data_IF_716552995573
#
_entry.id   IF_716552995573
#
_cell.length_a   1.000
_cell.length_b   1.000
_cell.length_c   1.000
_cell.angle_alpha   90.00
_cell.angle_beta   90.00
_cell.angle_gamma   90.00
#
_symmetry.space_group_name_H-M   'P 1'
#
loop_
_entity.id
_entity.type
_entity.pdbx_description
1 polymer ?
#
# COMPACT_ATOMS: atom_id res chain seq x y z
N UNK A 1 -3.31 -7.42 10.97
CA UNK A 1 -4.22 -6.85 11.35
C UNK A 1 -5.19 -6.61 10.26
N UNK A 2 -4.84 -5.80 9.25
CA UNK A 2 -5.12 -5.45 7.95
C UNK A 2 -6.03 -6.38 7.39
N UNK A 3 -4.56 -6.84 6.49
CA UNK A 3 -4.29 -8.49 5.81
C UNK A 3 -5.15 -9.18 6.04
N UNK A 4 -5.73 -9.91 5.33
CA UNK A 4 -6.48 -11.35 5.39
C UNK A 4 -4.78 -12.76 5.14
N UNK A 5 -4.42 -12.18 4.00
CA UNK A 5 -3.03 -13.53 3.94
C UNK A 5 -1.85 -12.69 4.53
N UNK A 6 -1.58 -12.54 5.34
CA UNK A 6 -0.40 -11.53 5.41
C UNK A 6 1.13 -12.02 4.93
N UNK A 7 0.87 -13.60 4.98
CA UNK A 7 2.30 -13.78 4.40
C UNK A 7 2.12 -14.22 2.78
N UNK A 8 1.62 -13.73 2.09
CA UNK A 8 0.92 -14.22 0.58
C UNK A 8 1.89 -13.40 0.02
N UNK A 9 1.82 -13.69 -1.42
CA UNK A 9 3.10 -12.84 -2.67
C UNK A 9 2.29 -11.13 -2.40
N UNK A 10 3.42 -10.31 -2.37
CA UNK A 10 3.58 -9.19 -2.22
C UNK A 10 3.34 -8.75 -4.38
N UNK A 11 3.17 -7.95 -4.05
CA UNK A 11 3.13 -6.87 -5.65
C UNK A 11 3.90 -5.45 -4.78
N UNK A 12 5.22 -4.76 -5.25
CA UNK A 12 5.10 -3.40 -5.16
C UNK A 12 5.31 -2.84 -6.19
N UNK A 13 4.53 -1.82 -5.88
CA UNK A 13 4.21 -0.71 -7.88
C UNK A 13 5.14 0.74 -7.14
N UNK A 14 6.52 0.78 -7.35
CA UNK A 14 7.38 1.80 -7.45
C UNK A 14 8.79 1.43 -6.56
N UNK A 15 9.88 1.14 -7.56
CA UNK A 15 11.31 0.96 -6.46
C UNK A 15 11.82 1.79 -6.52
N UNK A 16 11.57 2.33 -5.27
CA UNK A 16 11.76 3.96 -4.84
C UNK A 16 12.42 3.59 -3.58
N UNK A 17 12.60 4.67 -2.44
CA UNK A 17 12.50 4.73 -1.39
C UNK A 17 11.49 4.09 -0.29
N UNK A 18 10.37 4.57 -0.76
CA UNK A 18 9.05 3.51 -0.18
C UNK A 18 9.00 2.32 -0.57
N UNK A 19 9.12 1.88 -1.58
CA UNK A 19 9.21 0.96 -2.03
C UNK A 19 10.30 -0.86 -1.56
N UNK A 20 11.34 0.27 -0.95
CA UNK A 20 12.46 -0.35 -0.47
C UNK A 20 12.03 -0.67 1.05
N UNK A 21 11.81 0.09 1.97
CA UNK A 21 11.24 0.67 3.20
C UNK A 21 9.93 -1.02 3.59
N UNK A 22 9.11 -0.61 2.57
CA UNK A 22 7.45 -2.06 2.39
C UNK A 22 8.33 -2.78 1.83
N UNK A 23 9.24 -3.63 1.00
CA UNK A 23 9.83 -4.39 1.10
C UNK A 23 10.25 -5.00 2.37
N UNK A 24 11.17 -4.34 3.21
CA UNK A 24 11.93 -4.88 4.07
C UNK A 24 10.86 -5.31 5.31
N UNK A 25 9.91 -3.91 5.81
CA UNK A 25 8.96 -4.00 6.42
C UNK A 25 7.71 -4.96 6.49
N UNK A 26 7.82 -5.69 5.03
CA UNK A 26 6.80 -6.80 5.02
C UNK A 26 7.71 -7.91 5.51
N UNK A 27 8.59 -8.44 4.85
CA UNK A 27 9.34 -9.60 4.68
C UNK A 27 9.81 -9.70 6.20
N UNK A 28 10.10 -8.37 7.06
CA UNK A 28 10.22 -8.57 8.58
C UNK A 28 9.13 -8.86 9.09
N UNK A 29 8.00 -8.37 9.35
CA UNK A 29 7.00 -7.93 10.11
C UNK A 29 5.49 -9.22 9.88
N UNK A 30 5.56 -9.06 8.48
CA UNK A 30 4.27 -10.19 8.29
C UNK A 30 4.79 -11.59 7.55
N UNK A 31 6.24 -11.98 7.06
CA UNK A 31 7.18 -12.89 6.89
C UNK A 31 6.52 -13.12 5.39
N UNK A 32 6.46 -12.35 4.87
CA UNK A 32 6.22 -12.46 3.09
C UNK A 32 7.88 -13.45 2.59
N UNK A 33 7.24 -13.60 1.22
CA UNK A 33 8.15 -14.41 1.32
C UNK A 33 8.62 -14.49 -0.72
N UNK A 34 7.90 -14.01 -1.38
CA UNK A 34 7.11 -13.66 -2.86
C UNK A 34 7.12 -12.35 -2.96
N UNK A 35 7.85 -11.73 -4.07
CA UNK A 35 7.19 -10.58 -4.62
C UNK A 35 7.52 -10.48 -5.89
N UNK A 36 6.93 -9.64 -6.34
CA UNK A 36 7.05 -9.08 -7.63
C UNK A 36 6.75 -7.31 -7.71
N UNK A 37 7.50 -6.93 -8.61
CA UNK A 37 8.44 -5.86 -8.28
C UNK A 37 7.88 -5.41 -9.86
N UNK A 38 6.68 -3.96 -9.73
CA UNK A 38 6.89 -3.19 -11.21
C UNK A 38 7.28 -1.46 -10.71
N UNK A 39 8.51 -1.47 -11.70
CA UNK A 39 8.25 0.13 -11.61
C UNK A 39 8.44 0.88 -13.07
N UNK A 40 8.31 1.84 -13.52
CA UNK A 40 8.26 3.06 -14.42
C UNK A 40 10.06 2.04 -14.62
N UNK A 41 11.20 2.48 -14.39
CA UNK A 41 12.56 2.11 -14.41
C UNK A 41 12.69 0.62 -14.39
N UNK A 42 13.24 -0.15 -15.44
CA UNK A 42 13.27 -1.34 -14.96
C UNK A 42 14.86 -1.54 -14.10
N UNK A 43 15.90 -0.32 -14.32
CA UNK A 43 16.80 -0.49 -13.67
C UNK A 43 16.50 -0.46 -11.96
N UNK A 44 15.55 0.49 -11.67
CA UNK A 44 15.00 0.52 -10.29
C UNK A 44 14.17 -0.64 -9.64
N UNK A 45 14.00 -1.27 -10.64
CA UNK A 45 12.82 -2.36 -10.18
C UNK A 45 14.05 -3.64 -9.77
N UNK A 46 14.90 -3.50 -10.75
CA UNK A 46 16.07 -5.00 -10.49
C UNK A 46 17.08 -4.74 -9.82
N UNK A 47 17.18 -3.15 -9.55
CA UNK A 47 17.89 -2.96 -8.01
C UNK A 47 17.12 -3.47 -6.65
N UNK A 48 15.76 -3.25 -6.83
CA UNK A 48 15.08 -3.96 -5.48
C UNK A 48 14.36 -5.18 -6.18
N UNK A 49 14.73 -5.49 -6.85
CA UNK A 49 14.63 -7.42 -6.77
C UNK A 49 16.14 -7.93 -6.28
N UNK A 50 17.29 -7.54 -6.64
CA UNK A 50 18.56 -8.07 -5.94
C UNK A 50 18.46 -7.44 -4.69
N UNK A 51 18.04 -6.58 -4.03
CA UNK A 51 17.90 -6.49 -2.59
C UNK A 51 16.79 -7.53 -1.91
N UNK A 52 15.76 -7.83 -2.41
CA UNK A 52 14.68 -8.91 -1.96
C UNK A 52 15.67 -10.43 -2.09
N UNK A 53 16.45 -10.55 -2.96
CA UNK A 53 17.03 -11.54 -2.76
C UNK A 53 18.09 -12.01 -1.86
N UNK A 54 18.55 -10.76 -1.83
CA UNK A 54 19.50 -10.56 -1.15
C UNK A 54 19.31 -10.79 0.91
N UNK A 55 18.00 -10.51 0.92
CA UNK A 55 16.74 -10.89 2.04
C UNK A 55 16.42 -12.14 2.12
N UNK A 56 16.75 -13.33 1.16
CA UNK A 56 16.52 -14.53 1.04
C UNK A 56 14.67 -14.69 0.08
N UNK A 57 14.20 -13.38 -0.44
CA UNK A 57 13.00 -13.62 -0.38
C UNK A 57 13.19 -14.14 -2.29
N UNK A 58 11.77 -15.00 -2.52
CA UNK A 58 11.99 -14.99 -4.01
C UNK A 58 11.41 -13.85 -5.03
N UNK A 59 11.97 -12.95 -5.97
CA UNK A 59 12.15 -12.00 -6.54
C UNK A 59 11.53 -11.80 -8.00
N UNK A 60 10.80 -11.20 -8.29
CA UNK A 60 10.44 -11.44 -9.92
C UNK A 60 10.27 -9.69 -10.17
N UNK A 61 10.89 -9.43 -11.47
CA UNK A 61 10.84 -8.00 -12.28
C UNK A 61 9.47 -7.76 -13.06
N UNK A 62 8.13 -7.79 -13.17
CA UNK A 62 7.24 -7.53 -13.61
C UNK A 62 7.04 -6.08 -15.17
N UNK A 63 6.61 -6.62 -15.88
CA UNK A 63 6.14 -5.05 -16.85
C UNK A 63 4.91 -4.68 -16.55
N UNK A 64 3.91 -5.72 -16.28
CA UNK A 64 2.23 -4.71 -15.78
C UNK A 64 2.35 -5.23 -14.73
N UNK A 65 2.17 -4.10 -13.46
CA UNK A 65 1.47 -4.56 -12.22
C UNK A 65 -0.08 -4.50 -12.52
N UNK A 66 -0.75 -4.36 -13.24
CA UNK A 66 -2.14 -4.70 -13.09
C UNK A 66 -2.14 -6.49 -13.67
N UNK A 67 -1.56 -7.09 -14.22
CA UNK A 67 -1.42 -8.45 -14.87
C UNK A 67 -0.72 -9.22 -13.35
N UNK A 68 0.44 -8.72 -12.62
CA UNK A 68 0.12 -9.01 -11.41
C UNK A 68 -0.46 -8.80 -10.19
N UNK A 69 -1.41 -7.77 -9.94
CA UNK A 69 -2.64 -7.71 -9.38
C UNK A 69 -3.29 -9.16 -8.63
N UNK A 70 -4.22 -9.50 -9.73
CA UNK A 70 -4.63 -10.79 -9.31
C UNK A 70 -4.11 -11.95 -8.20
N UNK A 71 -2.84 -12.48 -8.77
CA UNK A 71 -2.05 -12.99 -8.11
C UNK A 71 -1.41 -12.85 -6.62
N UNK A 72 -1.66 -11.78 -6.36
CA UNK A 72 -0.83 -10.64 -5.02
C UNK A 72 -2.24 -10.79 -3.71
N UNK A 73 -1.96 -11.35 -3.18
CA UNK A 73 -2.95 -10.67 -1.62
C UNK A 73 -2.81 -9.83 -0.97
N UNK A 74 -1.60 -9.15 -1.26
CA UNK A 74 -0.97 -8.37 -0.98
C UNK A 74 0.06 -7.29 -1.98
N UNK A 75 -0.41 -5.91 -1.78
CA UNK A 75 0.14 -4.78 -3.32
C UNK A 75 0.00 -3.50 -1.98
N UNK A 76 1.68 -3.17 -2.74
CA UNK A 76 1.86 -2.11 -2.24
C UNK A 76 1.96 -0.64 -3.56
N UNK A 77 1.66 0.64 -3.50
CA UNK A 77 1.85 1.64 -4.64
C UNK A 77 2.52 2.78 -4.31
N UNK A 78 3.51 2.69 -4.59
CA UNK A 78 4.75 3.81 -3.83
C UNK A 78 4.99 4.71 -4.90
N UNK A 79 4.72 5.14 -6.12
CA UNK A 79 4.93 6.09 -6.97
C UNK A 79 4.55 7.36 -7.01
N UNK A 80 5.67 8.24 -6.69
CA UNK A 80 5.69 9.87 -7.02
C UNK A 80 4.75 10.42 -8.07
N UNK A 81 3.25 9.71 -8.65
CA UNK A 81 3.36 9.86 -9.62
C UNK A 81 1.51 10.62 -10.37
N UNK A 82 1.35 11.23 -11.27
CA UNK A 82 -0.01 11.69 -11.00
C UNK A 82 -0.43 10.77 -12.24
N UNK A 83 0.00 10.02 -12.68
CA UNK A 83 -0.71 8.53 -13.31
C UNK A 83 -1.09 7.20 -12.47
N UNK A 84 -2.07 6.93 -13.06
CA UNK A 84 -3.06 5.77 -12.39
C UNK A 84 -1.77 4.32 -12.92
N UNK A 85 -1.43 3.54 -11.39
CA UNK A 85 -0.07 2.39 -12.20
C UNK A 85 -1.31 1.22 -11.34
N UNK A 86 -2.29 1.01 -10.81
CA UNK A 86 -3.56 -0.13 -10.68
C UNK A 86 -5.01 0.35 -10.72
N UNK A 87 -5.76 -0.11 -11.85
CA UNK A 87 -6.68 -0.38 -12.54
C UNK A 87 -7.30 -1.63 -12.36
N UNK A 88 -6.70 -2.66 -12.08
CA UNK A 88 -7.08 -4.00 -12.32
C UNK A 88 -7.81 -4.21 -11.14
N UNK A 89 -8.93 -5.61 -11.14
CA UNK A 89 -9.35 -5.92 -9.77
C UNK A 89 -8.53 -6.62 -9.01
N UNK A 90 -8.79 -6.49 -7.59
CA UNK A 90 -7.83 -7.07 -7.15
C UNK A 90 -8.40 -8.58 -6.70
N UNK A 91 -7.85 -9.16 -6.12
CA UNK A 91 -8.53 -10.23 -5.08
C UNK A 91 -9.27 -10.13 -4.12
N UNK A 92 -10.21 -10.80 -4.10
CA UNK A 92 -11.74 -10.69 -3.11
C UNK A 92 -10.80 -10.59 -1.63
N UNK A 93 -9.94 -10.97 -1.58
CA UNK A 93 -9.50 -10.74 0.05
C UNK A 93 -8.08 -10.58 -0.26
N UNK A 94 -7.79 -9.72 -1.32
CA UNK A 94 -6.35 -8.70 -1.33
C UNK A 94 -6.28 -7.28 0.09
N UNK A 95 -5.13 -7.43 0.36
CA UNK A 95 -5.11 -6.06 0.88
C UNK A 95 -3.92 -4.82 0.23
N UNK A 96 -4.51 -4.15 -0.10
CA UNK A 96 -3.52 -2.82 -0.64
C UNK A 96 -3.23 -1.42 -0.09
N UNK A 97 -1.73 -1.26 -0.12
CA UNK A 97 -1.31 -0.25 0.68
C UNK A 97 -1.37 1.03 -0.17
N UNK A 98 -1.68 2.18 -0.65
CA UNK A 98 -1.36 2.85 -1.42
C UNK A 98 -0.88 4.15 -0.58
N UNK A 99 0.35 4.47 -0.82
CA UNK A 99 1.27 5.26 -0.14
C UNK A 99 1.89 6.55 -0.85
N UNK A 100 1.73 6.69 -2.62
CA UNK A 100 2.24 7.52 -3.05
C UNK A 100 1.84 8.53 -3.44
N UNK A 101 0.18 8.33 -3.49
CA UNK A 101 -0.70 9.92 -3.72
C UNK A 101 -0.74 10.34 -2.49
N UNK A 102 -0.05 11.37 -2.02
CA UNK A 102 -0.62 12.41 -0.79
C UNK A 102 -1.09 13.98 -1.20
N UNK A 103 -1.50 14.02 -2.24
CA UNK A 103 -2.15 15.69 -2.65
C UNK A 103 -3.11 15.40 -3.68
N UNK A 104 -4.70 16.16 -3.43
CA UNK A 104 -5.49 16.15 -4.26
C UNK A 104 -5.16 15.61 -5.88
N UNK A 105 -4.14 16.45 -6.33
CA UNK A 105 -4.17 16.08 -7.74
C UNK A 105 -3.23 14.94 -8.19
N UNK A 106 -2.58 13.83 -7.11
CA UNK A 106 -1.57 13.08 -7.52
C UNK A 106 -2.62 11.44 -7.37
N UNK A 107 -2.83 10.84 -7.92
CA UNK A 107 -3.46 9.46 -8.05
C UNK A 107 -2.29 8.37 -8.62
N UNK A 108 -2.50 7.45 -8.29
CA UNK A 108 -2.18 5.64 -7.94
C UNK A 108 -3.27 4.81 -8.80
N UNK A 109 -4.38 5.11 -8.21
CA UNK A 109 -5.46 3.84 -8.15
C UNK A 109 -6.63 4.56 -9.20
N UNK A 110 -7.13 3.86 -9.96
CA UNK A 110 -8.02 4.18 -10.90
C UNK A 110 -9.35 4.23 -10.12
N UNK A 111 -10.31 4.98 -10.18
CA UNK A 111 -11.36 5.59 -9.69
C UNK A 111 -12.23 4.43 -9.35
N UNK A 112 -12.42 3.46 -10.40
CA UNK A 112 -12.95 2.07 -10.50
C UNK A 112 -12.54 1.18 -9.59
N UNK A 113 -11.14 0.97 -9.23
CA UNK A 113 -10.45 0.22 -8.16
C UNK A 113 -11.04 0.72 -6.82
N UNK A 114 -10.84 2.01 -6.33
CA UNK A 114 -11.07 2.53 -5.34
C UNK A 114 -12.65 2.13 -5.29
N UNK A 115 -13.73 2.57 -5.67
CA UNK A 115 -15.22 2.01 -5.83
C UNK A 115 -15.75 0.82 -5.60
N UNK A 116 -14.73 -0.08 -6.68
CA UNK A 116 -15.11 -1.40 -6.08
C UNK A 116 -14.63 -1.73 -4.64
N UNK A 117 -13.50 -1.15 -4.12
CA UNK A 117 -13.27 -1.86 -2.52
C UNK A 117 -13.94 -1.30 -1.44
N UNK A 118 -14.48 -0.05 -2.14
CA UNK A 118 -15.54 1.00 -0.97
C UNK A 118 -16.99 0.11 -0.83
N UNK A 119 -17.12 -0.45 -2.14
CA UNK A 119 -18.56 -1.55 -2.47
C UNK A 119 -18.08 -2.87 -1.73
N UNK A 120 -17.01 -3.48 -2.10
CA UNK A 120 -17.15 -5.20 -1.63
C UNK A 120 -16.31 -5.12 -0.46
N UNK A 121 -15.60 -4.60 0.58
CA UNK A 121 -14.61 -4.59 1.23
C UNK A 121 -14.32 -3.56 1.86
N UNK A 122 -13.27 -2.83 2.16
CA UNK A 122 -13.24 -1.99 3.54
C UNK A 122 -11.84 -0.61 2.89
N UNK A 123 -12.26 0.54 3.07
CA UNK A 123 -11.15 1.52 2.94
C UNK A 123 -10.83 2.00 4.50
N UNK A 124 -9.50 1.97 4.86
CA UNK A 124 -9.36 2.55 5.81
C UNK A 124 -8.15 3.79 5.29
N UNK A 125 -7.81 4.68 6.19
CA UNK A 125 -7.05 6.16 6.29
C UNK A 125 -6.27 6.12 7.17
N UNK A 126 -5.14 6.57 6.82
CA UNK A 126 -3.87 6.92 8.00
C UNK A 126 -4.54 7.64 9.09
N UNK A 127 -4.78 8.69 8.50
CA UNK A 127 -5.17 9.45 9.53
C UNK A 127 -6.65 10.41 8.56
N UNK A 128 -7.39 11.44 9.66
CA UNK A 128 -8.66 12.28 9.26
C UNK A 128 -8.11 13.17 7.85
N UNK A 129 -6.44 13.42 7.75
CA UNK A 129 -6.33 14.15 6.48
C UNK A 129 -6.25 13.93 5.18
N UNK A 130 -6.06 12.87 5.07
CA UNK A 130 -6.70 12.49 3.49
C UNK A 130 -7.65 12.54 3.45
N UNK A 131 -8.66 13.17 3.60
CA UNK A 131 -10.34 13.87 3.18
C UNK A 131 -9.33 15.40 2.40
N UNK A 132 -8.33 15.74 2.34
CA UNK A 132 -8.03 17.04 1.41
C UNK A 132 -7.11 16.62 1.07
N UNK A 133 -6.18 15.14 1.01
CA UNK A 133 -4.98 14.67 0.41
C UNK A 133 -4.93 13.42 -0.36
N UNK A 134 -6.21 12.59 -0.23
CA UNK A 134 -5.77 11.44 -1.15
C UNK A 134 -6.36 11.61 -2.26
N UNK A 135 -5.63 12.04 -2.83
CA UNK A 135 -6.32 12.65 -4.92
C UNK A 135 -7.20 10.65 -5.26
N UNK A 136 -6.42 9.81 -4.62
CA UNK A 136 -7.30 8.27 -5.15
C UNK A 136 -8.53 8.46 -5.07
N UNK A 137 -9.04 8.64 -3.38
CA UNK A 137 -10.03 8.56 -3.06
C UNK A 137 -11.33 9.76 -3.61
N UNK A 138 -10.27 11.12 -3.86
CA UNK A 138 -11.01 12.59 -3.84
C UNK A 138 -11.67 12.33 -5.54
N UNK A 139 -11.08 11.57 -6.33
CA UNK A 139 -10.89 11.32 -7.80
C UNK A 139 -12.19 10.55 -7.83
N UNK A 140 -12.36 9.04 -6.78
CA UNK A 140 -13.23 8.58 -6.90
C UNK A 140 -14.72 8.58 -6.48
N UNK A 141 -14.48 9.84 -5.73
CA UNK A 141 -15.99 10.28 -5.79
C UNK A 141 -16.15 10.19 -4.29
N UNK A 142 -15.38 9.37 -3.05
CA UNK A 142 -15.62 8.51 -2.25
C UNK A 142 -16.06 9.70 -1.00
N UNK A 143 -16.83 9.12 0.08
CA UNK A 143 -17.14 9.96 1.01
C UNK A 143 -15.79 9.64 1.94
N UNK A 144 -15.01 10.64 2.23
CA UNK A 144 -14.14 10.21 3.03
C UNK A 144 -14.21 10.37 4.54
N UNK A 145 -15.04 11.41 4.63
CA UNK A 145 -15.83 11.75 5.95
C UNK A 145 -16.34 10.44 7.12
N UNK A 146 -16.68 9.54 6.24
CA UNK A 146 -17.57 8.59 6.89
C UNK A 146 -16.46 7.34 6.99
N UNK A 147 -15.17 7.54 7.07
CA UNK A 147 -14.19 6.21 6.68
C UNK A 147 -13.43 6.20 8.16
N UNK A 148 -12.96 4.89 8.56
CA UNK A 148 -12.12 5.01 9.48
C UNK A 148 -10.94 5.31 9.51
N UNK A 149 -10.10 5.45 10.29
CA UNK A 149 -8.59 5.69 10.46
C UNK A 149 -8.42 4.84 11.22
N UNK A 150 -6.73 4.66 11.00
CA UNK A 150 -5.65 3.33 11.57
C UNK A 150 -5.96 3.64 13.34
N UNK A 151 -6.11 4.76 13.35
CA UNK A 151 -6.07 5.19 15.26
C UNK A 151 -6.96 4.81 15.52
N UNK A 152 -8.57 4.65 14.58
CA UNK A 152 -9.66 4.17 15.22
C UNK A 152 -9.78 2.90 15.45
N UNK A 153 -9.01 2.03 13.89
CA UNK A 153 -9.10 0.55 14.03
C UNK A 153 -8.09 -0.18 15.23
N UNK A 154 -6.67 0.54 15.70
CA UNK A 154 -6.59 0.05 16.89
C UNK A 154 -6.83 0.31 17.99
N UNK A 155 -7.40 1.39 17.97
CA UNK A 155 -8.28 1.32 19.82
C UNK A 155 -9.21 0.50 19.55
N UNK A 156 -10.38 0.50 18.67
CA UNK A 156 -11.53 -0.62 18.75
C UNK A 156 -11.16 -1.45 18.69
N UNK A 157 -10.05 -2.50 18.24
CA UNK A 157 -9.94 -3.94 18.40
C UNK A 157 -11.17 -4.36 17.17
N UNK A 158 -11.00 -3.77 15.82
CA UNK A 158 -12.27 -3.69 15.14
C UNK A 158 -11.50 -5.16 14.19
N UNK A 159 -12.51 -5.97 14.38
CA UNK A 159 -12.52 -7.46 13.42
C UNK A 159 -11.60 -7.23 12.27
N UNK A 160 -10.94 -8.66 11.96
CA UNK A 160 -10.87 -8.32 10.56
C UNK A 160 -11.87 -8.26 8.98
N UNK A 161 -11.85 -7.69 8.46
CA UNK A 161 -12.76 -7.11 7.31
C UNK A 161 -12.73 -8.30 6.59
N UNK A 162 -14.35 -7.97 5.86
CA UNK A 162 -14.84 -9.11 5.11
C UNK A 162 -14.21 -8.37 3.49
N UNK A 163 -13.93 -9.03 2.93
CA UNK A 163 -13.21 -8.84 1.38
C UNK A 163 -12.34 -7.86 1.03
N UNK A 164 -11.48 -7.34 0.00
CA UNK A 164 -10.73 -7.14 0.13
C UNK A 164 -10.58 -4.73 1.05
N UNK A 165 -9.07 -5.06 1.28
CA UNK A 165 -8.90 -3.96 1.76
C UNK A 165 -8.05 -2.65 1.36
N UNK A 166 -8.40 -1.24 1.39
CA UNK A 166 -7.52 -0.42 0.73
C UNK A 166 -6.86 0.51 1.77
N UNK A 167 -6.31 0.51 2.41
CA UNK A 167 -5.39 0.99 3.17
C UNK A 167 -4.80 2.51 2.54
N UNK A 168 -5.44 3.78 2.46
CA UNK A 168 -4.63 4.99 2.12
C UNK A 168 -3.93 5.37 3.26
N UNK A 169 -2.69 6.20 2.73
CA UNK A 169 -1.97 6.91 3.79
C UNK A 169 -1.45 7.81 2.88
N UNK A 170 -1.35 8.93 3.39
CA UNK A 170 -0.98 10.43 2.77
C UNK A 170 0.20 11.09 3.54
N UNK A 171 0.54 10.05 4.96
CA UNK A 171 1.22 10.53 5.68
C UNK A 171 0.95 11.55 6.96
N UNK A 172 2.12 11.57 8.37
CA UNK A 172 1.35 12.04 9.27
C UNK A 172 2.31 12.64 10.58
N UNK A 173 3.06 13.27 10.91
CA UNK A 173 4.00 13.88 11.81
C UNK A 173 3.81 13.28 12.78
N UNK A 174 3.49 12.66 13.53
CA UNK A 174 3.20 11.96 14.12
C UNK A 174 3.92 9.93 14.18
N UNK A 175 3.84 9.83 12.78
CA UNK A 175 5.12 8.66 12.74
C UNK A 175 6.58 9.05 12.54
N UNK A 176 6.66 10.51 12.20
CA UNK A 176 7.96 10.97 12.49
C UNK A 176 8.34 11.52 13.99
N UNK A 177 7.33 11.86 14.75
CA UNK A 177 8.49 11.87 15.53
C UNK A 177 7.78 10.46 17.04
N UNK A 178 7.60 9.67 16.19
CA UNK A 178 7.65 8.37 16.89
C UNK A 178 8.92 7.77 16.82
N UNK A 179 9.26 7.93 15.31
CA UNK A 179 10.50 7.44 14.69
C UNK A 179 11.44 8.23 15.71
N UNK A 180 11.39 9.50 15.32
CA UNK A 180 12.65 10.45 15.75
C UNK A 180 12.86 10.20 17.77
N UNK A 181 11.34 9.60 18.60
CA UNK A 181 11.59 9.45 19.74
C UNK A 181 12.12 8.09 19.99
N UNK A 182 12.60 7.31 19.04
CA UNK A 182 12.54 5.87 19.47
C UNK A 182 14.31 5.71 18.71
N UNK A 183 14.68 6.79 17.79
CA UNK A 183 15.99 6.74 17.36
C UNK A 183 16.97 7.62 18.47
N UNK A 184 16.11 8.21 19.36
CA UNK A 184 16.55 9.22 20.45
C UNK A 184 17.06 8.13 21.84
N UNK A 185 16.27 7.21 21.73
CA UNK A 185 16.27 5.93 23.31
C UNK A 185 17.35 4.97 22.98
N UNK A 186 18.18 4.54 21.36
CA UNK A 186 18.97 3.65 20.88
C UNK A 186 20.02 4.47 21.65
N UNK A 187 21.10 3.93 22.68
CA UNK A 187 22.07 4.06 23.06
C UNK A 187 23.32 4.19 22.33
#
# INVERSE_FOLDING_TARGET
RLAREPQGSLLIVGAGVQGKAHLEAFAAVLGTRQVMIASRSTKSAELLAQRARALGLEAHVVSDANAALPSCPLAVTCTPSNSIVLSAMPRCDAFISAVGAFTPDMAELSPELCQHIATEGTVWLDTVDAQHEAGDLLKAGLNLHAMTTLGDVVRQHTAKPAGPVLFKSCGWAGWDLAAARLALRQP
#
